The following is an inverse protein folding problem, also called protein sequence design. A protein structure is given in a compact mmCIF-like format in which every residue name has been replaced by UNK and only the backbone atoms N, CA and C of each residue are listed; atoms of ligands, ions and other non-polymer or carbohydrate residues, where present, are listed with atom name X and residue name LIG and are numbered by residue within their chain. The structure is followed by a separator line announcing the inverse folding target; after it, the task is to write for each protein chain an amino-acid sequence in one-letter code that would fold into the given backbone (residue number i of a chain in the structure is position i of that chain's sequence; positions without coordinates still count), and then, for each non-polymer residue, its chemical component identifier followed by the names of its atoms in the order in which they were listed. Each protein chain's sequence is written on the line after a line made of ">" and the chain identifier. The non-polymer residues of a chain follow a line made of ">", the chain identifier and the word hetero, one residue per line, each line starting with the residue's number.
data_IF_930938809221
#
_entry.id   IF_930938809221
#
_cell.length_a   1.000
_cell.length_b   1.000
_cell.length_c   1.000
_cell.angle_alpha   90.00
_cell.angle_beta   90.00
_cell.angle_gamma   90.00
#
_symmetry.space_group_name_H-M   'P 1'
#
loop_
_entity.id
_entity.type
_entity.pdbx_description
1 polymer ?
#
# COMPACT_ATOMS: atom_id res chain seq x y z
N UNK A 1 24.77 -13.00 19.08
CA UNK A 1 24.44 -13.87 18.04
C UNK A 1 25.19 -12.86 16.63
N UNK A 2 25.14 -13.26 15.80
CA UNK A 2 26.05 -12.27 14.38
C UNK A 2 24.74 -12.61 13.34
N UNK A 3 24.02 -11.66 12.97
CA UNK A 3 22.95 -11.07 11.47
C UNK A 3 24.59 -10.79 10.38
N UNK A 4 24.31 -11.25 9.50
CA UNK A 4 24.83 -11.81 8.01
C UNK A 4 24.71 -10.36 7.45
N UNK A 5 25.53 -9.08 8.05
CA UNK A 5 25.52 -7.54 7.04
C UNK A 5 26.66 -7.84 6.26
N UNK A 6 27.09 -8.81 5.75
CA UNK A 6 28.28 -8.94 4.66
C UNK A 6 28.30 -7.84 3.68
N UNK A 7 29.07 -6.93 3.78
CA UNK A 7 29.27 -6.08 2.70
C UNK A 7 30.26 -6.49 1.28
N UNK A 8 29.42 -6.47 0.27
CA UNK A 8 30.08 -7.19 -1.16
C UNK A 8 29.23 -6.87 -2.28
N UNK A 9 30.14 -7.60 -3.14
CA UNK A 9 28.94 -7.26 -5.03
C UNK A 9 27.88 -8.64 -4.53
N UNK A 10 27.81 -9.62 -4.08
CA UNK A 10 26.76 -10.46 -3.78
C UNK A 10 25.80 -9.99 -2.63
N UNK A 11 25.73 -8.96 -1.85
CA UNK A 11 24.95 -8.09 -1.01
C UNK A 11 23.65 -7.51 -2.19
N UNK A 12 22.66 -7.64 -1.60
CA UNK A 12 21.20 -7.68 -1.71
C UNK A 12 20.25 -7.00 -0.75
N UNK A 13 20.45 -6.08 -0.41
CA UNK A 13 20.44 -5.66 1.03
C UNK A 13 19.80 -4.27 1.01
N UNK A 14 19.58 -3.39 -0.26
CA UNK A 14 19.50 -2.41 -0.59
C UNK A 14 17.70 -2.16 -1.06
N UNK A 15 17.16 -0.26 -0.48
CA UNK A 15 15.81 -0.16 -1.02
C UNK A 15 16.28 1.05 -1.53
N UNK A 16 15.55 1.28 -2.46
CA UNK A 16 15.37 2.98 -3.25
C UNK A 16 14.59 3.62 -2.77
N UNK A 17 15.26 4.85 -2.29
CA UNK A 17 14.56 5.82 -1.76
C UNK A 17 13.52 6.75 -3.11
N UNK A 18 13.81 6.88 -3.73
CA UNK A 18 13.28 7.68 -5.11
C UNK A 18 11.94 7.19 -5.18
N UNK A 19 11.10 8.43 -5.11
CA UNK A 19 9.66 8.29 -5.87
C UNK A 19 9.04 7.86 -7.04
N UNK A 20 7.84 6.36 -6.71
CA UNK A 20 7.53 6.55 -8.16
C UNK A 20 5.86 7.52 -7.78
N UNK A 21 5.91 8.48 -8.96
CA UNK A 21 4.78 8.96 -9.12
C UNK A 21 3.98 8.95 -10.27
N UNK A 22 3.00 9.08 -10.54
CA UNK A 22 2.04 9.30 -11.60
C UNK A 22 2.23 10.23 -12.49
N UNK A 23 1.90 10.43 -13.76
CA UNK A 23 2.40 11.90 -14.53
C UNK A 23 0.92 12.78 -14.50
N UNK A 24 0.69 13.56 -12.92
CA UNK A 24 -0.28 14.37 -12.46
C UNK A 24 -0.54 15.34 -13.34
N UNK A 25 0.53 15.78 -14.21
CA UNK A 25 0.16 17.15 -15.11
C UNK A 25 -0.75 16.37 -16.37
N UNK A 26 -0.69 15.45 -16.48
CA UNK A 26 -1.20 14.42 -17.63
C UNK A 26 -2.89 13.97 -16.83
N UNK A 27 -3.22 14.16 -15.95
CA UNK A 27 -4.23 13.76 -15.03
C UNK A 27 -4.78 12.08 -14.64
N UNK A 28 -3.22 11.64 -14.65
CA UNK A 28 -2.71 10.42 -14.19
C UNK A 28 -2.77 9.97 -12.80
N UNK A 29 -2.95 8.67 -12.18
CA UNK A 29 -3.86 8.29 -11.36
C UNK A 29 -2.53 7.23 -10.70
N UNK A 30 -2.23 6.95 -9.79
CA UNK A 30 -1.82 5.37 -9.51
C UNK A 30 -2.68 4.12 -9.79
N UNK A 31 -2.82 3.05 -10.42
CA UNK A 31 -3.99 2.24 -10.36
C UNK A 31 -3.29 0.46 -9.85
N UNK A 32 -2.05 0.80 -9.36
CA UNK A 32 -1.73 -0.76 -8.68
C UNK A 32 -0.01 -0.41 -8.51
N UNK A 33 0.71 -1.06 -7.72
CA UNK A 33 1.59 -0.65 -6.75
C UNK A 33 2.41 -3.03 -6.71
N UNK A 34 3.49 -2.45 -6.99
CA UNK A 34 4.27 -3.80 -6.98
C UNK A 34 5.84 -3.36 -6.16
N UNK A 35 6.67 -4.24 -5.47
CA UNK A 35 7.73 -4.46 -5.29
C UNK A 35 8.85 -5.03 -6.17
N UNK A 36 9.62 -4.12 -6.70
CA UNK A 36 10.57 -4.95 -7.77
C UNK A 36 12.03 -5.18 -7.27
N UNK A 37 12.48 -5.82 -7.78
CA UNK A 37 13.80 -6.09 -7.22
C UNK A 37 14.71 -5.91 -8.86
N UNK A 38 15.65 -4.25 -9.27
CA UNK A 38 16.41 -4.50 -10.08
C UNK A 38 17.64 -4.68 -9.53
N UNK A 39 18.71 -5.46 -10.15
CA UNK A 39 19.91 -6.09 -9.32
C UNK A 39 20.01 -6.26 -8.19
N UNK A 40 20.40 -5.19 -7.30
CA UNK A 40 20.95 -5.06 -5.86
C UNK A 40 19.75 -4.24 -4.78
N UNK A 41 18.71 -3.49 -5.58
CA UNK A 41 18.12 -2.46 -5.16
C UNK A 41 16.88 -2.97 -5.28
N UNK A 42 15.79 -3.04 -4.13
CA UNK A 42 14.14 -3.30 -4.34
C UNK A 42 13.91 -2.03 -4.34
N UNK A 43 12.58 -1.38 -5.91
CA UNK A 43 12.17 -0.35 -5.78
C UNK A 43 10.60 -0.47 -5.75
N UNK A 44 9.92 0.30 -5.62
CA UNK A 44 8.63 0.67 -5.45
C UNK A 44 8.23 0.92 -6.86
N UNK A 45 7.33 0.48 -7.68
CA UNK A 45 6.76 0.67 -8.68
C UNK A 45 5.75 0.67 -9.16
N UNK A 46 5.12 1.73 -9.86
CA UNK A 46 3.54 1.85 -9.47
C UNK A 46 3.15 1.55 -11.33
N UNK A 47 1.46 1.40 -11.31
CA UNK A 47 1.14 1.46 -12.79
C UNK A 47 -0.02 2.80 -12.42
N UNK A 48 0.07 3.49 -13.72
CA UNK A 48 -0.57 4.28 -13.98
C UNK A 48 -2.31 4.40 -14.46
N UNK A 49 -3.01 5.24 -14.46
CA UNK A 49 -4.24 5.32 -15.67
C UNK A 49 -4.67 7.03 -15.63
N UNK A 50 -5.51 6.67 -16.49
CA UNK A 50 -5.97 8.58 -17.10
C UNK A 50 -6.99 8.88 -16.19
N UNK A 51 -7.09 9.87 -14.95
CA UNK A 51 -8.34 9.96 -14.44
C UNK A 51 -9.35 10.73 -15.21
N UNK A 52 -10.85 10.32 -15.28
CA UNK A 52 -11.84 10.86 -15.64
C UNK A 52 -12.65 10.61 -14.86
N UNK A 53 -14.10 11.41 -15.58
CA UNK A 53 -15.02 11.99 -14.58
C UNK A 53 -15.95 11.00 -14.16
N UNK A 54 -16.06 11.41 -12.60
CA UNK A 54 -17.00 10.31 -11.80
C UNK A 54 -16.30 9.52 -11.09
N UNK A 55 -14.84 9.77 -10.88
CA UNK A 55 -13.62 8.76 -10.86
C UNK A 55 -13.77 7.19 -11.27
N UNK A 56 -14.24 7.42 -12.73
CA UNK A 56 -13.84 6.62 -13.78
C UNK A 56 -12.06 6.85 -14.30
N UNK A 57 -11.55 5.11 -14.50
CA UNK A 57 -10.12 5.40 -14.93
C UNK A 57 -10.13 4.25 -16.14
N UNK A 58 -9.34 5.47 -17.25
CA UNK A 58 -8.94 4.43 -18.53
C UNK A 58 -7.16 4.50 -18.18
N UNK A 59 -7.39 2.68 -17.97
CA UNK A 59 -6.14 1.38 -17.72
C UNK A 59 -4.95 2.20 -18.52
N UNK A 60 -3.96 2.36 -17.81
CA UNK A 60 -2.73 2.85 -18.40
C UNK A 60 -1.43 1.59 -18.54
N UNK A 61 -0.11 1.54 -17.83
CA UNK A 61 0.87 0.97 -17.92
C UNK A 61 1.71 0.89 -16.65
N UNK A 62 2.18 0.39 -16.60
CA UNK A 62 3.28 0.49 -15.55
C UNK A 62 4.19 1.02 -15.68
N UNK A 63 4.39 2.33 -14.88
CA UNK A 63 5.55 3.12 -15.11
C UNK A 63 6.84 2.79 -15.17
N UNK A 64 7.33 3.43 -16.47
CA UNK A 64 8.84 3.02 -16.63
C UNK A 64 9.92 3.16 -14.97
N UNK A 65 10.86 1.85 -14.44
CA UNK A 65 11.48 2.09 -13.04
C UNK A 65 12.43 2.90 -13.61
N UNK A 66 12.48 3.89 -12.41
CA UNK A 66 13.90 4.44 -12.49
C UNK A 66 15.00 3.72 -11.77
N UNK A 67 16.02 3.08 -12.86
CA UNK A 67 17.06 2.04 -12.34
C UNK A 67 18.07 2.52 -12.26
N UNK A 68 19.08 2.39 -10.95
CA UNK A 68 20.55 2.96 -10.80
C UNK A 68 21.23 1.74 -10.37
N UNK A 69 22.64 1.58 -10.13
CA UNK A 69 23.39 0.78 -9.45
C UNK A 69 23.55 1.81 -8.13
N UNK A 70 24.11 1.23 -7.05
CA UNK A 70 24.41 1.80 -5.46
C UNK A 70 25.90 2.51 -6.37
N UNK A 71 26.75 1.52 -6.89
CA UNK A 71 28.08 2.27 -7.37
C UNK A 71 28.29 3.32 -8.54
N UNK A 72 27.00 3.60 -9.08
CA UNK A 72 26.95 4.95 -10.43
C UNK A 72 27.80 6.25 -9.35
N UNK A 73 28.07 6.98 -10.20
CA UNK A 73 28.22 8.44 -9.77
C UNK A 73 27.65 8.89 -9.34
N UNK A 74 27.54 9.38 -7.91
CA UNK A 74 26.41 10.15 -7.05
C UNK A 74 25.36 9.88 -6.53
N UNK A 75 25.24 8.37 -6.66
CA UNK A 75 24.45 7.53 -6.31
C UNK A 75 24.44 7.46 -4.53
N UNK A 76 23.94 8.06 -4.24
CA UNK A 76 24.33 7.91 -2.34
C UNK A 76 23.45 7.22 -1.21
N UNK A 77 24.12 6.61 -0.23
CA UNK A 77 23.17 5.51 0.72
C UNK A 77 22.71 6.57 1.69
N UNK A 78 21.14 6.72 2.10
CA UNK A 78 20.45 7.35 3.15
C UNK A 78 19.81 8.45 1.87
N UNK A 79 20.38 8.98 0.76
CA UNK A 79 19.79 10.06 -0.46
C UNK A 79 18.91 9.45 -1.56
N UNK A 80 19.61 8.62 -2.32
CA UNK A 80 19.21 7.96 -3.07
C UNK A 80 18.48 6.43 -2.68
N UNK A 81 19.08 5.71 -1.81
CA UNK A 81 18.79 4.04 -1.30
C UNK A 81 18.93 4.10 -0.28
N UNK A 82 18.84 3.24 0.65
CA UNK A 82 18.90 2.63 2.22
C UNK A 82 19.94 1.32 1.88
N UNK A 83 20.85 1.34 3.00
CA UNK A 83 21.31 -0.47 2.91
C UNK A 83 21.19 -0.63 4.18
N UNK A 84 20.40 -1.63 4.47
CA UNK A 84 20.16 -2.68 5.93
C UNK A 84 21.89 -3.30 6.63
N UNK A 85 21.61 -2.40 7.77
CA UNK A 85 23.04 -2.89 8.16
C UNK A 85 21.73 -3.71 10.03
N UNK A 86 23.59 -3.84 10.69
CA UNK A 86 22.58 -4.36 11.88
C UNK A 86 21.91 -3.57 12.85
N UNK A 87 21.88 -1.93 12.91
CA UNK A 87 21.07 -0.70 13.61
C UNK A 87 19.61 -0.44 12.29
N UNK A 88 19.89 -0.91 11.25
CA UNK A 88 19.08 -0.01 10.58
C UNK A 88 18.16 -1.35 9.58
N UNK A 89 17.52 -1.84 9.94
CA UNK A 89 16.45 -3.20 9.41
C UNK A 89 15.09 -3.31 9.66
N UNK A 90 14.63 -2.50 10.08
CA UNK A 90 13.27 -1.73 10.36
C UNK A 90 12.64 -1.31 9.36
N UNK A 91 11.45 -2.42 8.82
CA UNK A 91 10.74 -1.50 7.52
C UNK A 91 9.06 -1.82 8.37
N UNK A 92 8.57 -0.03 8.21
CA UNK A 92 7.11 0.18 9.25
C UNK A 92 6.21 -0.30 7.98
N UNK A 93 4.76 -1.07 9.47
CA UNK A 93 4.28 -1.54 8.54
C UNK A 93 2.85 -0.60 8.72
N UNK A 94 2.56 0.19 7.54
CA UNK A 94 1.82 1.31 7.93
C UNK A 94 0.83 1.52 6.21
N UNK A 95 -0.52 1.49 6.57
CA UNK A 95 -1.78 1.49 5.93
C UNK A 95 -2.21 2.55 5.78
N UNK A 96 -2.26 3.16 4.46
CA UNK A 96 -1.74 4.71 4.59
C UNK A 96 -3.23 5.28 3.50
N UNK A 97 -4.18 6.12 3.82
CA UNK A 97 -5.30 6.79 2.75
C UNK A 97 -5.19 8.09 2.42
N UNK A 98 -5.84 8.66 1.11
CA UNK A 98 -5.85 9.67 1.11
C UNK A 98 -7.07 10.76 1.56
N UNK A 99 -6.66 11.49 2.45
CA UNK A 99 -7.78 12.47 3.07
C UNK A 99 -8.92 12.82 1.87
N UNK A 100 -9.96 13.16 2.43
CA UNK A 100 -11.48 13.06 1.38
C UNK A 100 -10.82 14.67 0.34
N UNK A 101 -11.59 14.44 -0.86
CA UNK A 101 -11.15 14.97 -1.89
C UNK A 101 -9.55 14.81 -2.59
N UNK A 102 -8.58 14.05 -1.77
CA UNK A 102 -7.75 14.08 -2.60
C UNK A 102 -7.26 11.90 -3.22
N UNK A 103 -6.52 11.57 -3.78
CA UNK A 103 -6.74 10.61 -4.74
C UNK A 103 -4.85 10.06 -4.45
N UNK A 104 -4.39 8.56 -4.45
CA UNK A 104 -2.95 8.12 -4.42
C UNK A 104 -2.78 8.91 -6.37
N UNK A 105 -1.36 8.96 -6.00
CA UNK A 105 -0.52 9.77 -7.17
C UNK A 105 0.96 9.41 -7.11
N UNK A 106 1.33 8.73 -5.96
CA UNK A 106 2.60 8.40 -6.00
C UNK A 106 2.64 7.51 -4.68
N UNK A 107 3.95 6.73 -4.12
CA UNK A 107 4.80 6.46 -3.00
C UNK A 107 6.42 6.24 -3.21
N UNK A 108 6.72 6.13 -1.77
CA UNK A 108 8.09 6.36 -1.73
C UNK A 108 8.52 5.48 -0.52
N UNK A 109 10.05 5.11 -0.91
CA UNK A 109 10.17 4.87 1.03
C UNK A 109 11.21 6.07 1.35
N UNK A 110 10.98 6.28 3.01
CA UNK A 110 11.99 7.47 3.46
C UNK A 110 12.36 6.95 4.72
N UNK A 111 13.76 7.21 4.99
CA UNK A 111 14.37 6.96 6.23
C UNK A 111 14.21 7.81 7.22
N UNK A 112 13.41 7.40 8.67
CA UNK A 112 13.27 8.01 9.71
C UNK A 112 14.05 7.87 10.89
N UNK A 113 14.74 7.91 11.84
CA UNK A 113 15.65 7.16 12.50
C UNK A 113 16.43 6.21 11.56
N UNK A 114 16.34 4.81 12.41
CA UNK A 114 16.77 3.43 11.28
C UNK A 114 15.46 3.25 11.04
N UNK A 115 14.18 3.27 10.98
CA UNK A 115 13.44 2.53 9.89
C UNK A 115 13.07 3.01 8.42
N UNK A 116 12.77 2.46 7.92
CA UNK A 116 12.62 2.42 6.49
C UNK A 116 10.67 2.82 6.43
N UNK A 117 10.55 3.69 6.15
CA UNK A 117 8.72 4.58 6.47
C UNK A 117 8.53 4.70 4.97
N UNK A 118 7.14 4.06 4.90
CA UNK A 118 6.46 3.99 3.54
C UNK A 118 5.90 5.35 4.01
N UNK A 119 6.01 5.98 2.18
CA UNK A 119 4.66 7.33 2.07
C UNK A 119 4.35 7.21 0.75
N UNK A 120 2.83 7.96 1.03
CA UNK A 120 1.84 8.19 -0.35
C UNK A 120 1.69 9.31 -0.66
N UNK A 121 2.05 9.73 -1.97
CA UNK A 121 1.42 10.87 -2.15
C UNK A 121 0.25 10.98 -2.81
N UNK A 122 0.04 12.19 -1.82
CA UNK A 122 -1.97 12.48 -1.75
C UNK A 122 -1.82 13.40 -2.95
N UNK A 123 -3.16 14.06 -3.85
CA UNK A 123 -3.49 14.38 -4.33
C UNK A 123 -5.23 15.08 -4.70
N UNK A 124 -5.20 16.66 -4.87
CA UNK A 124 -6.63 16.80 -4.60
C UNK A 124 -7.57 16.64 -5.92
N UNK A 125 -8.10 16.07 -5.78
CA UNK A 125 -8.67 15.85 -7.18
C UNK A 125 -10.52 16.13 -6.94
N UNK A 126 -11.54 16.75 -8.37
CA UNK A 126 -12.38 17.37 -8.46
C UNK A 126 -13.23 15.80 -8.94
N UNK A 127 -14.15 15.28 -7.83
CA UNK A 127 -14.92 13.96 -8.15
C UNK A 127 -15.57 14.29 -9.61
N UNK A 128 -16.52 15.50 -10.03
CA UNK A 128 -17.63 15.32 -10.56
C UNK A 128 -16.72 15.27 -12.08
N UNK A 129 -15.53 16.64 -12.31
CA UNK A 129 -14.86 16.39 -13.62
C UNK A 129 -13.77 15.74 -13.82
N UNK A 130 -13.48 14.75 -12.85
CA UNK A 130 -12.03 14.18 -12.59
C UNK A 130 -10.81 14.83 -12.60
N UNK A 131 -10.85 15.96 -12.38
CA UNK A 131 -9.46 17.11 -12.52
C UNK A 131 -8.42 17.02 -11.46
N UNK A 132 -7.20 16.97 -11.51
CA UNK A 132 -6.64 16.41 -10.61
C UNK A 132 -6.00 17.98 -10.16
N UNK A 133 -5.08 18.87 -9.49
CA UNK A 133 -4.67 19.94 -9.12
C UNK A 133 -3.40 19.74 -8.16
N UNK A 134 -2.37 19.04 -9.56
CA UNK A 134 -0.81 18.86 -8.99
C UNK A 134 -0.21 19.89 -8.70
N UNK A 135 -0.64 21.20 -7.99
CA UNK A 135 0.24 22.62 -7.46
C UNK A 135 -0.22 22.15 -6.16
N UNK A 136 -0.84 21.15 -5.51
CA UNK A 136 -1.42 21.46 -4.03
C UNK A 136 -1.34 19.76 -3.89
N UNK A 137 -0.09 19.00 -4.71
CA UNK A 137 0.27 17.52 -4.13
C UNK A 137 0.77 17.33 -2.71
N UNK A 138 0.55 16.39 -2.14
CA UNK A 138 1.28 16.05 -0.56
C UNK A 138 1.47 15.12 -0.53
N UNK A 139 2.55 14.63 0.49
CA UNK A 139 3.35 13.60 0.39
C UNK A 139 2.54 12.94 2.24
N UNK A 140 2.18 11.79 2.93
CA UNK A 140 1.42 11.52 3.54
C UNK A 140 2.39 10.71 4.08
N UNK A 141 2.60 10.42 5.40
CA UNK A 141 3.63 9.60 6.18
C UNK A 141 2.64 9.63 7.64
N UNK A 142 3.10 8.37 8.06
CA UNK A 142 2.64 8.12 9.39
C UNK A 142 4.24 8.37 10.10
N UNK A 143 4.32 9.52 11.23
CA UNK A 143 5.71 9.54 11.63
C UNK A 143 5.71 9.88 12.80
N UNK A 144 4.79 8.72 13.45
CA UNK A 144 5.22 7.89 14.48
C UNK A 144 6.90 7.43 14.25
N UNK A 145 7.51 7.66 16.07
CA UNK A 145 8.90 7.17 15.76
C UNK A 145 9.17 6.83 17.28
N UNK A 146 9.98 6.02 17.64
CA UNK A 146 10.27 5.30 18.74
C UNK A 146 10.55 6.15 19.71
N UNK A 147 10.71 7.82 19.66
CA UNK A 147 10.67 8.52 20.87
C UNK A 147 9.56 9.48 21.07
N UNK A 148 8.23 9.01 20.42
CA UNK A 148 7.07 9.35 20.33
C UNK A 148 6.81 9.00 21.71
N UNK A 149 5.55 9.94 22.44
CA UNK A 149 4.85 9.92 23.39
C UNK A 149 4.31 7.90 23.91
N UNK A 150 3.80 7.54 22.54
CA UNK A 150 3.09 5.97 21.84
C UNK A 150 3.80 5.32 20.90
N UNK A 151 5.25 4.92 21.19
CA UNK A 151 6.01 4.52 19.73
C UNK A 151 5.28 3.67 19.10
N UNK A 152 5.61 3.36 17.94
CA UNK A 152 5.13 1.86 17.14
C UNK A 152 5.33 0.59 18.03
N UNK A 153 4.71 -0.35 17.60
CA UNK A 153 4.51 -1.40 18.33
C UNK A 153 5.15 -2.65 17.21
N UNK A 154 6.36 -3.53 17.86
CA UNK A 154 6.75 -4.00 16.89
C UNK A 154 6.49 -5.33 16.42
N UNK A 155 6.39 -5.98 15.71
CA UNK A 155 5.82 -7.48 15.28
C UNK A 155 6.78 -7.94 15.13
N UNK A 156 6.84 -8.87 16.60
CA UNK A 156 7.68 -10.13 16.63
C UNK A 156 7.01 -11.47 15.67
N UNK A 157 8.49 -11.88 15.11
CA UNK A 157 8.34 -13.32 14.06
C UNK A 157 9.19 -14.23 15.58
N UNK A 158 8.25 -15.36 15.32
CA UNK A 158 8.00 -16.37 16.48
C UNK A 158 8.41 -17.64 15.68
N UNK A 159 9.71 -18.67 16.08
CA UNK A 159 10.51 -19.25 15.38
C UNK A 159 10.31 -19.22 13.39
N UNK A 160 11.06 -17.92 13.17
CA UNK A 160 10.48 -18.16 11.53
C UNK A 160 11.26 -18.59 10.78
N UNK A 161 10.52 -19.94 9.89
CA UNK A 161 10.94 -20.62 8.78
C UNK A 161 11.29 -19.73 7.76
N UNK A 162 11.75 -20.14 6.26
CA UNK A 162 11.66 -19.82 5.23
C UNK A 162 10.50 -19.78 4.63
N UNK A 163 9.26 -18.56 4.07
CA UNK A 163 7.41 -18.70 4.33
C UNK A 163 7.12 -19.68 2.52
N UNK A 164 8.53 -19.90 1.94
CA UNK A 164 7.51 -20.99 1.10
C UNK A 164 7.61 -21.71 0.99
N UNK A 165 7.98 -22.70 2.74
CA UNK A 165 7.93 -23.63 2.90
C UNK A 165 6.49 -24.28 3.72
N UNK A 166 5.52 -23.28 4.31
CA UNK A 166 4.45 -22.65 4.73
C UNK A 166 3.50 -23.92 3.68
N UNK A 167 3.03 -25.17 4.45
CA UNK A 167 1.87 -25.29 3.23
C UNK A 167 0.17 -24.97 3.85
N UNK A 168 -0.16 -23.81 4.47
CA UNK A 168 -0.87 -22.86 5.08
C UNK A 168 -1.15 -21.70 4.23
N UNK A 169 -1.55 -20.88 4.57
CA UNK A 169 -1.92 -19.80 3.73
C UNK A 169 -1.29 -18.49 4.78
N UNK A 170 -0.44 -17.86 4.62
CA UNK A 170 0.05 -17.01 5.52
C UNK A 170 -1.38 -15.77 5.28
N UNK A 171 -2.45 -15.38 6.55
CA UNK A 171 -2.89 -13.99 6.61
C UNK A 171 -2.13 -13.11 7.02
N UNK A 172 -2.75 -11.65 6.68
CA UNK A 172 -2.11 -10.56 7.12
C UNK A 172 -1.87 -10.20 8.81
N UNK A 173 -1.15 -10.92 8.84
CA UNK A 173 -1.00 -10.41 11.20
C UNK A 173 -0.42 -9.00 10.99
N UNK A 174 -0.32 -8.20 10.58
CA UNK A 174 0.10 -6.66 10.51
C UNK A 174 -0.86 -6.11 11.08
N UNK A 175 -0.66 -4.95 11.76
CA UNK A 175 -1.41 -3.67 12.00
C UNK A 175 -0.98 -2.38 11.48
N UNK A 176 -1.83 -1.93 10.89
CA UNK A 176 -1.14 -0.17 11.24
C UNK A 176 -0.37 0.33 12.13
N UNK A 177 0.64 1.20 11.90
CA UNK A 177 1.58 1.60 13.48
C UNK A 177 2.25 0.74 13.62
N UNK A 178 2.72 -0.18 13.36
CA UNK A 178 3.97 -1.63 13.52
C UNK A 178 5.39 -1.49 12.62
N UNK A 179 6.13 -2.34 12.79
CA UNK A 179 7.23 -2.40 12.24
C UNK A 179 7.41 -3.94 12.29
N UNK A 180 8.44 -4.13 11.68
CA UNK A 180 9.12 -5.34 11.57
C UNK A 180 10.22 -5.62 11.43
N UNK A 181 11.45 -6.30 11.66
CA UNK A 181 13.17 -6.50 11.78
C UNK A 181 13.31 -7.22 10.11
N UNK A 182 13.98 -7.19 9.67
CA UNK A 182 14.32 -8.20 9.23
C UNK A 182 15.74 -9.17 10.07
N UNK A 183 15.49 -10.34 9.66
CA UNK A 183 16.36 -11.00 10.80
C UNK A 183 16.19 -12.90 10.10
N UNK A 184 17.94 -13.25 10.83
CA UNK A 184 17.83 -14.68 10.08
C UNK A 184 16.23 -15.40 11.13
N UNK A 185 16.26 -16.34 9.75
CA UNK A 185 15.30 -17.15 10.02
C UNK A 185 15.84 -18.67 11.79
N UNK A 186 14.65 -18.96 11.82
CA UNK A 186 15.23 -19.88 13.43
C UNK A 186 16.43 -21.01 12.87
N UNK A 187 17.14 -21.55 14.07
CA UNK A 187 18.11 -22.22 14.05
C UNK A 187 17.71 -23.50 13.97
N UNK A 188 16.81 -24.08 14.23
CA UNK A 188 16.10 -25.49 14.30
C UNK A 188 15.40 -25.43 13.01
N UNK A 189 15.17 -24.41 12.30
CA UNK A 189 14.41 -24.06 10.68
C UNK A 189 15.46 -24.52 10.13
N UNK A 190 16.39 -24.15 9.82
CA UNK A 190 17.62 -23.81 8.40
C UNK A 190 19.12 -23.44 9.01
N UNK A 191 18.86 -23.59 10.52
CA UNK A 191 20.62 -22.99 11.18
C UNK A 191 20.79 -21.72 10.68
N UNK A 192 19.58 -20.77 10.89
CA UNK A 192 19.97 -19.41 10.64
C UNK A 192 20.39 -18.59 9.49
N UNK A 193 20.43 -19.76 8.47
CA UNK A 193 21.03 -19.08 7.28
C UNK A 193 20.35 -18.16 6.39
N UNK A 194 18.67 -17.88 6.24
CA UNK A 194 18.51 -17.30 5.61
C UNK A 194 17.47 -15.87 6.28
N UNK A 195 17.60 -14.78 5.35
CA UNK A 195 16.94 -13.45 5.87
C UNK A 195 15.93 -13.42 5.43
N UNK A 196 14.74 -12.92 6.09
CA UNK A 196 12.99 -12.85 6.89
C UNK A 196 13.06 -11.70 7.33
N UNK A 197 11.19 -11.29 7.21
CA UNK A 197 10.87 -11.44 5.94
C UNK A 197 11.36 -11.34 4.63
N UNK A 198 10.63 -12.21 3.86
CA UNK A 198 10.70 -12.17 2.43
C UNK A 198 10.30 -11.05 2.06
N UNK A 199 10.34 -10.99 0.63
CA UNK A 199 9.68 -9.75 -0.06
C UNK A 199 8.83 -10.25 -1.06
N UNK A 200 7.23 -10.06 -1.39
CA UNK A 200 6.50 -10.14 -2.09
C UNK A 200 6.40 -9.09 -3.63
N UNK A 201 7.26 -10.15 -4.78
CA UNK A 201 7.10 -8.96 -5.63
C UNK A 201 6.11 -8.61 -7.26
N UNK A 202 5.38 -9.45 -6.29
CA UNK A 202 3.69 -10.31 -6.98
C UNK A 202 3.49 -8.61 -7.38
N UNK A 203 2.87 -8.07 -8.72
CA UNK A 203 1.69 -7.40 -8.85
C UNK A 203 0.87 -7.09 -8.61
N UNK A 204 0.46 -5.81 -7.27
CA UNK A 204 -0.60 -5.32 -7.16
C UNK A 204 -1.46 -4.81 -8.01
N UNK A 205 -2.62 -5.12 -9.29
CA UNK A 205 -3.72 -3.94 -9.35
C UNK A 205 -4.88 -4.06 -9.64
N UNK A 206 -5.96 -3.67 -9.48
CA UNK A 206 -6.75 -4.06 -9.16
C UNK A 206 -7.89 -4.40 -11.11
N UNK A 207 -8.43 -5.05 -11.26
CA UNK A 207 -8.94 -5.40 -12.33
C UNK A 207 -8.49 -4.89 -13.49
N UNK A 208 -7.34 -5.02 -13.88
CA UNK A 208 -6.19 -4.29 -15.15
C UNK A 208 -5.90 -3.22 -14.58
N UNK A 209 -6.14 -2.44 -13.87
CA UNK A 209 -5.78 -0.87 -13.45
C UNK A 209 -7.09 0.12 -13.44
N UNK A 210 -8.27 -0.48 -13.46
CA UNK A 210 -9.78 0.34 -13.97
C UNK A 210 -10.37 1.01 -12.43
N UNK A 211 -10.06 0.39 -11.35
CA UNK A 211 -10.12 0.69 -9.82
C UNK A 211 -9.13 2.60 -9.64
N UNK A 212 -10.18 3.12 -9.54
CA UNK A 212 -9.58 4.51 -8.39
C UNK A 212 -9.43 3.90 -7.43
N UNK A 213 -7.80 4.42 -7.35
CA UNK A 213 -6.85 3.90 -5.77
C UNK A 213 -6.67 5.45 -4.44
N UNK A 214 -7.54 4.79 -4.02
CA UNK A 214 -7.21 6.51 -2.75
C UNK A 214 -5.81 6.45 -1.75
N UNK A 215 -5.23 4.60 -1.55
CA UNK A 215 -3.94 4.98 -0.27
C UNK A 215 -3.71 3.81 -1.09
N UNK A 216 -2.39 3.32 -0.20
CA UNK A 216 -1.63 2.06 -0.09
C UNK A 216 -0.92 2.04 1.48
N UNK A 217 -0.88 0.53 1.34
CA UNK A 217 0.10 0.37 2.56
C UNK A 217 1.55 -0.41 2.08
N UNK A 218 2.00 -1.37 2.92
CA UNK A 218 3.20 -2.20 3.65
C UNK A 218 2.60 -3.01 4.40
N UNK A 219 2.35 -4.15 4.30
CA UNK A 219 2.06 -5.17 5.33
C UNK A 219 3.01 -6.18 5.64
N UNK A 220 2.59 -7.17 7.14
CA UNK A 220 3.48 -8.53 6.79
C UNK A 220 2.08 -9.38 6.97
N UNK A 221 2.65 -10.42 5.85
CA UNK A 221 1.67 -11.67 5.81
C UNK A 221 2.68 -12.85 6.32
N UNK A 222 2.10 -13.34 7.40
CA UNK A 222 2.52 -14.68 8.03
C UNK A 222 2.11 -15.12 9.53
N UNK A 223 2.62 -15.80 9.99
CA UNK A 223 2.17 -16.41 11.13
C UNK A 223 3.09 -17.30 12.08
N UNK A 224 2.90 -18.06 12.93
CA UNK A 224 3.61 -18.58 13.79
C UNK A 224 4.34 -19.51 13.28
N UNK A 225 5.82 -19.73 13.31
CA UNK A 225 6.47 -20.75 12.52
C UNK A 225 7.56 -20.34 11.24
N UNK A 226 6.80 -19.05 10.68
CA UNK A 226 7.40 -18.80 9.35
C UNK A 226 7.59 -17.04 9.58
N UNK A 227 9.03 -16.84 8.62
CA UNK A 227 9.18 -15.59 8.64
C UNK A 227 8.42 -14.64 7.56
N UNK A 228 7.39 -15.19 7.02
CA UNK A 228 6.70 -14.51 6.47
C UNK A 228 6.91 -13.71 5.00
N UNK A 229 6.23 -12.48 4.75
CA UNK A 229 6.16 -11.67 3.56
C UNK A 229 5.45 -10.30 4.01
N UNK A 230 6.77 -9.23 3.48
CA UNK A 230 6.29 -8.12 3.36
C UNK A 230 5.50 -7.86 1.69
N UNK A 231 4.28 -7.37 1.42
CA UNK A 231 3.32 -7.22 1.18
C UNK A 231 3.18 -5.51 1.01
N UNK A 232 2.72 -5.31 -0.55
CA UNK A 232 1.70 -4.21 -0.74
C UNK A 232 0.55 -4.47 -0.57
N UNK A 233 -0.17 -3.07 -0.29
CA UNK A 233 -1.81 -2.91 -0.08
C UNK A 233 -2.42 -1.90 -0.90
N UNK A 234 -3.45 -2.18 -1.19
CA UNK A 234 -3.93 -0.99 -2.00
C UNK A 234 -5.49 -0.88 -1.47
N UNK A 235 -6.29 0.68 -1.06
CA UNK A 235 -7.22 0.69 -0.42
C UNK A 235 -8.04 1.46 -1.99
N UNK A 236 -8.67 0.90 -2.39
CA UNK A 236 -10.04 1.35 -3.33
C UNK A 236 -10.61 2.67 -2.94
N UNK A 237 -11.22 3.78 -3.88
CA UNK A 237 -11.77 4.81 -3.21
C UNK A 237 -13.36 4.64 -2.78
N UNK A 238 -13.49 5.04 -1.73
CA UNK A 238 -14.82 5.04 -1.07
C UNK A 238 -15.86 5.97 -1.74
N UNK A 239 -16.77 5.12 -2.48
CA UNK A 239 -17.68 6.07 -3.40
C UNK A 239 -18.68 6.40 -2.33
N UNK A 240 -19.52 5.84 -1.34
CA UNK A 240 -20.40 5.79 -0.70
C UNK A 240 -21.15 7.37 -0.53
N UNK A 241 -20.14 8.14 -0.33
CA UNK A 241 -20.14 9.56 -0.37
C UNK A 241 -21.15 10.38 -2.04
N UNK A 242 -20.90 9.82 -2.70
CA UNK A 242 -21.61 10.11 -3.83
C UNK A 242 -22.58 9.64 -4.32
N UNK A 243 -22.88 8.26 -3.45
CA UNK A 243 -24.56 7.57 -3.69
C UNK A 243 -25.34 8.25 -3.05
N UNK A 244 -26.57 8.95 -3.97
CA UNK A 244 -27.77 8.98 -3.43
C UNK A 244 -28.56 8.14 -3.09
N UNK A 245 -28.58 7.41 -2.42
CA UNK A 245 -30.32 6.56 -2.41
C UNK A 245 -31.31 7.26 -2.35
N UNK A 246 -32.27 6.38 -3.10
CA UNK A 246 -33.41 7.06 -3.73
C UNK A 246 -34.52 6.09 -2.44
N UNK A 247 -35.12 6.59 -1.64
CA UNK A 247 -36.08 5.61 -0.86
C UNK A 247 -36.96 5.02 -1.64
N UNK A 248 -37.23 3.79 -1.37
CA UNK A 248 -38.33 2.73 -2.01
C UNK A 248 -39.20 3.69 -1.68
N UNK A 249 -40.39 3.58 -2.79
CA UNK A 249 -41.58 4.02 -2.73
C UNK A 249 -42.32 3.72 -2.07
N UNK A 250 -43.34 4.96 -1.42
CA UNK A 250 -43.91 4.04 -0.21
C UNK A 250 -44.93 3.35 -0.67
N UNK A 251 -44.92 2.01 0.23
CA UNK A 251 -45.64 0.83 -0.29
C UNK A 251 -47.40 1.46 0.05
N UNK A 252 -48.26 1.28 -1.45
CA UNK A 252 -49.34 1.89 -1.54
C UNK A 252 -50.37 0.67 -1.03
N UNK A 253 -50.58 1.00 0.62
CA UNK A 253 -51.72 -0.54 1.15
C UNK A 253 -53.09 0.27 0.15
N UNK A 254 -53.38 -1.07 -1.10
CA UNK A 254 -54.00 -1.29 -1.83
C UNK A 254 -55.72 -1.23 -0.83
N UNK A 255 -55.48 -1.92 0.61
CA UNK A 255 -56.58 -2.33 0.79
C UNK A 255 -57.40 -1.14 1.65
N UNK A 256 -56.90 0.12 1.36
CA UNK A 256 -57.79 1.50 1.98
C UNK A 256 -58.93 1.99 1.09
N UNK A 257 -59.30 1.44 -0.30
CA UNK A 257 -59.65 1.86 -1.34
C UNK A 257 -61.37 1.15 -1.20
N UNK A 258 -61.50 -0.08 -0.63
CA UNK A 258 -62.86 -0.53 -0.84
C UNK A 258 -63.70 0.09 -0.01
N UNK A 259 -63.41 0.83 0.86
CA UNK A 259 -65.16 1.66 1.81
C UNK A 259 -65.88 2.83 1.38
N UNK A 260 -65.60 3.17 -0.21
CA UNK A 260 -66.44 4.34 -1.13
C UNK A 260 -67.20 3.34 -1.73
N UNK A 261 -68.38 3.14 -2.14
CA UNK A 261 -69.10 3.45 -3.16
C UNK A 261 -69.65 1.90 -2.94
N UNK A 262 -71.05 2.15 -1.95
CA UNK A 262 -72.60 1.47 -2.86
C UNK A 262 -73.42 2.38 -2.22
N UNK A 263 -74.51 3.10 -2.81
CA UNK A 263 -76.13 3.47 -2.57
C UNK A 263 -76.85 3.00 -2.44
N UNK A 264 -77.46 2.97 -1.31
CA UNK A 264 -78.83 2.27 -0.71
C UNK A 264 -79.53 3.54 -1.54
N UNK A 265 -80.21 2.98 -2.57
CA UNK A 265 -82.10 3.13 -3.10
C UNK A 265 -83.44 2.83 -2.33
N UNK A 266 -83.70 3.33 -1.27
CA UNK A 266 -84.96 2.79 -1.20
C UNK A 266 -86.07 3.69 -2.24
N UNK A 267 -87.13 2.41 -2.68
CA UNK A 267 -88.32 2.96 -2.98
C UNK A 267 -89.50 3.05 -1.54
#
# INVERSE_FOLDING_TARGET
>A
MCLCDEPGPMSHRYFSLWASTSDVKNNKVVTGLRLVKHGRVFHLQISEGTLGERGSITPGSWVPLQKFDISDPGIRDGEDYHTLSYEKRAIDLDELDSPTGYILTGVRFRMIGAHLHFEIRSTPFNYTTGRLAPDRSQWISNDNTEGADVPRSRLELIRPDIPTRSATPLPVDSKHDQYVEFTHSDFDADAAQSTVPFIDIQPLEPIKGTALISGAGIIHRGAHGTGGFIAAKLFTYDYSRHVKAESPPPIVDIEAEKELVLPANRF
#
